data_IF_606078868331
#
_entry.id   IF_606078868331
#
_cell.length_a   1.000
_cell.length_b   1.000
_cell.length_c   1.000
_cell.angle_alpha   90.00
_cell.angle_beta   90.00
_cell.angle_gamma   90.00
#
_symmetry.space_group_name_H-M   'P 1'
#
loop_
_entity.id
_entity.type
_entity.pdbx_description
1 polymer ?
#
# COMPACT_ATOMS: atom_id res chain seq x y z
N UNK A 1 12.11 -3.81 7.54
CA UNK A 1 11.48 -2.88 6.39
C UNK A 1 10.42 -1.64 6.52
N UNK A 2 10.60 -0.68 6.12
CA UNK A 2 10.30 0.08 6.32
C UNK A 2 9.36 0.52 4.64
N UNK A 3 8.17 0.10 4.53
CA UNK A 3 7.21 -0.37 3.18
C UNK A 3 7.22 1.50 3.03
N UNK A 4 6.98 2.68 3.84
CA UNK A 4 7.26 4.12 3.62
C UNK A 4 7.93 4.76 2.87
N UNK A 5 9.72 3.95 2.70
CA UNK A 5 10.74 4.30 1.88
C UNK A 5 10.45 3.07 0.97
N UNK A 6 10.46 1.80 0.78
CA UNK A 6 10.40 0.90 -0.06
C UNK A 6 9.36 -0.48 0.10
N UNK A 7 8.62 -0.30 -1.14
CA UNK A 7 7.62 -0.49 -1.19
C UNK A 7 7.87 -2.44 -1.31
N UNK A 8 7.27 -3.03 -1.12
CA UNK A 8 6.96 -4.77 -1.16
C UNK A 8 6.61 -4.73 -2.69
N UNK A 9 7.11 -5.36 -3.62
CA UNK A 9 6.41 -5.39 -4.76
C UNK A 9 5.40 -7.35 -5.16
N UNK A 10 5.33 -7.56 -3.61
CA UNK A 10 4.21 -8.95 -3.93
C UNK A 10 4.46 -9.86 -4.89
N UNK A 11 5.64 -10.33 -5.05
CA UNK A 11 6.31 -10.63 -6.34
C UNK A 11 5.37 -12.15 -6.30
N UNK A 12 5.16 -12.39 -7.73
CA UNK A 12 4.59 -13.89 -7.66
C UNK A 12 5.72 -14.76 -7.26
N UNK A 13 5.01 -16.15 -6.68
CA UNK A 13 6.54 -17.31 -6.50
C UNK A 13 7.93 -16.72 -5.30
N UNK A 14 7.50 -15.23 -4.28
CA UNK A 14 8.36 -15.08 -3.55
C UNK A 14 9.88 -15.21 -3.83
N UNK A 15 10.02 -15.04 -4.96
CA UNK A 15 11.59 -15.12 -5.01
C UNK A 15 12.63 -14.71 -3.84
N UNK A 16 12.58 -13.71 -3.06
CA UNK A 16 12.84 -13.13 -1.87
C UNK A 16 13.51 -14.69 -0.95
N UNK A 17 12.09 -15.27 -0.66
CA UNK A 17 11.62 -16.68 0.06
C UNK A 17 12.89 -17.67 -0.18
N UNK A 18 12.84 -17.73 -1.95
CA UNK A 18 13.63 -18.70 -2.16
C UNK A 18 14.81 -18.70 -2.41
N UNK A 19 15.36 -17.32 -2.25
CA UNK A 19 17.05 -16.91 -2.28
C UNK A 19 17.34 -17.19 -1.43
N UNK A 20 16.66 -17.18 0.33
CA UNK A 20 17.15 -16.84 1.47
C UNK A 20 17.80 -18.51 2.44
N UNK A 21 18.94 -18.58 2.30
CA UNK A 21 19.95 -19.61 2.57
C UNK A 21 19.54 -20.00 4.06
N UNK A 22 19.33 -18.98 4.73
CA UNK A 22 19.46 -19.31 5.78
C UNK A 22 18.43 -19.30 6.98
N UNK A 23 16.96 -19.30 6.03
CA UNK A 23 15.45 -19.94 6.49
C UNK A 23 15.11 -18.40 7.28
N UNK A 24 15.95 -17.67 7.61
CA UNK A 24 15.21 -16.73 8.03
C UNK A 24 13.90 -16.06 7.25
N UNK A 25 13.63 -16.19 5.83
CA UNK A 25 12.32 -16.07 5.47
C UNK A 25 11.30 -17.73 5.31
N UNK A 26 10.61 -17.87 5.57
CA UNK A 26 9.69 -18.85 5.66
C UNK A 26 8.13 -18.48 4.68
N UNK A 27 8.19 -19.30 3.89
CA UNK A 27 6.57 -19.46 3.11
C UNK A 27 5.10 -19.04 4.04
N UNK A 28 5.02 -18.04 3.73
CA UNK A 28 3.44 -17.90 4.17
C UNK A 28 2.31 -18.22 3.65
N UNK A 29 1.53 -18.90 4.52
CA UNK A 29 -0.08 -19.69 4.41
C UNK A 29 -0.53 -18.22 3.58
N UNK A 30 -0.65 -17.12 3.99
CA UNK A 30 -1.57 -15.93 2.98
C UNK A 30 -0.56 -14.39 3.04
N UNK A 31 -1.33 -13.82 2.24
CA UNK A 31 -0.65 -12.54 1.84
C UNK A 31 0.35 -11.86 3.30
N UNK A 32 1.19 -11.42 2.72
CA UNK A 32 1.85 -10.79 4.22
C UNK A 32 1.17 -9.26 3.94
N UNK A 33 1.07 -9.44 6.01
CA UNK A 33 0.87 -8.12 6.59
C UNK A 33 1.69 -7.79 7.08
N UNK A 34 2.19 -5.98 6.27
CA UNK A 34 2.72 -4.85 6.48
C UNK A 34 2.04 -3.85 7.26
N UNK A 35 1.17 -3.64 7.27
CA UNK A 35 0.44 -2.81 7.79
C UNK A 35 -0.82 -2.19 7.25
N UNK A 36 -1.48 -1.17 7.83
CA UNK A 36 -2.60 -0.91 6.48
C UNK A 36 -2.21 1.03 5.64
N UNK A 37 -2.85 1.04 4.80
CA UNK A 37 -2.34 2.20 3.84
C UNK A 37 -3.54 3.25 4.42
N UNK A 38 -2.92 4.39 5.16
CA UNK A 38 -3.99 5.75 5.31
C UNK A 38 -3.95 6.55 4.56
N UNK A 39 -4.98 7.34 4.55
CA UNK A 39 -5.19 8.21 3.66
C UNK A 39 -4.84 9.81 4.51
N UNK A 40 -3.98 10.65 4.25
CA UNK A 40 -3.98 12.34 4.39
C UNK A 40 -4.64 12.85 3.54
N UNK A 41 -5.90 13.58 3.74
CA UNK A 41 -6.75 14.23 2.97
C UNK A 41 -6.22 15.95 2.11
N UNK A 42 -5.77 16.52 3.44
CA UNK A 42 -5.29 17.77 3.13
C UNK A 42 -3.91 17.65 1.97
N UNK A 43 -3.18 15.89 1.82
CA UNK A 43 -2.15 16.05 0.98
C UNK A 43 -2.37 15.61 -0.91
N UNK A 44 -4.18 15.24 -0.59
CA UNK A 44 -4.71 14.49 -1.35
C UNK A 44 -4.44 15.05 -2.68
N UNK A 45 -4.52 15.66 -4.21
CA UNK A 45 -4.74 15.87 -4.82
C UNK A 45 -6.40 16.00 -5.47
N UNK A 46 -6.91 14.81 -5.58
CA UNK A 46 -8.24 14.55 -5.40
C UNK A 46 -9.30 15.54 -4.75
N UNK A 47 -8.66 15.47 -3.09
CA UNK A 47 -9.69 15.73 -2.13
C UNK A 47 -9.50 18.00 -1.89
N UNK A 48 -8.32 17.90 -2.78
CA UNK A 48 -7.71 19.41 -3.32
C UNK A 48 -8.67 20.00 -4.11
N UNK A 49 -8.73 19.75 -5.30
CA UNK A 49 -9.61 19.71 -6.58
C UNK A 49 -10.87 19.70 -6.19
N UNK A 50 -11.45 18.78 -5.62
CA UNK A 50 -12.69 18.19 -5.53
C UNK A 50 -13.19 17.39 -6.72
N UNK A 51 -12.04 17.02 -7.55
CA UNK A 51 -12.36 15.98 -8.94
C UNK A 51 -11.30 14.58 -8.66
N UNK A 52 -12.07 13.88 -9.74
CA UNK A 52 -11.04 12.28 -9.44
C UNK A 52 -10.43 12.26 -10.66
N UNK A 53 -9.58 13.37 -10.49
CA UNK A 53 -8.11 12.93 -11.74
C UNK A 53 -6.62 12.31 -11.40
N UNK A 54 -6.59 11.69 -10.48
CA UNK A 54 -5.50 10.75 -9.42
C UNK A 54 -6.45 9.69 -9.27
N UNK A 55 -5.54 8.44 -9.77
CA UNK A 55 -6.07 7.27 -9.49
C UNK A 55 -4.48 6.19 -8.88
N UNK A 56 -3.59 6.62 -9.11
CA UNK A 56 -2.29 6.12 -8.94
C UNK A 56 -2.45 5.31 -7.77
N UNK A 57 -2.96 5.73 -6.69
CA UNK A 57 -2.79 4.25 -5.13
C UNK A 57 -3.65 3.74 -5.73
N UNK A 58 -4.72 3.14 -6.59
CA UNK A 58 -5.42 2.41 -7.06
C UNK A 58 -4.86 1.57 -8.22
N UNK A 59 -4.15 1.85 -8.38
CA UNK A 59 -3.56 1.42 -10.33
C UNK A 59 -2.70 0.85 -9.47
N UNK A 60 -1.54 1.22 -8.80
CA UNK A 60 -0.35 0.78 -8.71
C UNK A 60 -1.12 -0.62 -7.69
N UNK A 61 -2.46 -0.60 -6.99
CA UNK A 61 -2.23 -1.70 -5.92
C UNK A 61 -2.07 -3.08 -6.54
N UNK A 62 -1.46 -3.94 -6.30
CA UNK A 62 -1.21 -5.37 -6.59
C UNK A 62 -2.53 -6.31 -6.32
N UNK A 63 -3.20 -5.79 -5.41
CA UNK A 63 -4.43 -6.66 -4.54
C UNK A 63 -5.46 -5.98 -5.08
N UNK A 64 -7.03 -6.97 -6.09
CA UNK A 64 -7.47 -6.50 -6.19
C UNK A 64 -8.46 -5.67 -5.44
N UNK A 65 -9.67 -5.03 -5.49
CA UNK A 65 -10.73 -4.25 -4.74
C UNK A 65 -10.41 -3.67 -3.62
N UNK A 66 -8.76 -3.31 -2.97
CA UNK A 66 -8.56 -3.02 -1.76
C UNK A 66 -8.42 -1.76 -2.09
N UNK A 67 -8.28 -0.75 -3.13
CA UNK A 67 -7.89 0.54 -3.08
C UNK A 67 -9.68 1.06 -4.08
N UNK A 68 -10.43 1.32 -3.13
CA UNK A 68 -11.57 2.66 -4.28
C UNK A 68 -12.35 3.93 -3.73
N UNK A 69 -12.73 4.66 -4.51
CA UNK A 69 -13.20 5.66 -4.64
C UNK A 69 -14.45 6.44 -3.50
N UNK A 70 -14.31 7.10 -2.94
CA UNK A 70 -15.68 7.83 -2.25
C UNK A 70 -15.46 8.95 -2.64
N UNK A 71 -16.92 9.02 -4.01
CA UNK A 71 -16.39 10.45 -4.24
C UNK A 71 -15.05 10.31 -5.15
N UNK A 72 -14.21 11.59 -4.29
CA UNK A 72 -12.80 11.63 -5.09
C UNK A 72 -11.88 11.67 -4.00
N UNK A 73 -12.56 10.56 -2.80
CA UNK A 73 -11.66 10.42 -1.54
C UNK A 73 -10.95 8.86 -1.72
N UNK A 74 -9.95 8.50 -1.96
CA UNK A 74 -9.73 7.07 -1.66
C UNK A 74 -10.09 6.38 -0.46
N UNK A 75 -10.16 5.35 -0.40
CA UNK A 75 -10.12 4.48 0.88
C UNK A 75 -9.81 2.85 0.21
N UNK A 76 -9.39 2.77 1.88
CA UNK A 76 -8.39 0.93 1.90
C UNK A 76 -9.42 0.00 2.59
N UNK A 77 -9.27 -1.17 1.89
CA UNK A 77 -10.55 -2.46 2.36
C UNK A 77 -9.44 -2.96 3.52
N UNK A 78 -10.20 -3.67 4.33
CA UNK A 78 -9.41 -4.47 5.35
C UNK A 78 -8.17 -5.17 4.46
N UNK A 79 -8.58 -6.17 3.53
CA UNK A 79 -7.72 -6.97 3.03
C UNK A 79 -6.33 -5.90 2.02
N UNK A 80 -6.07 -4.55 2.37
CA UNK A 80 -4.77 -4.01 2.33
C UNK A 80 -3.87 -4.95 2.87
N UNK A 81 -2.77 -4.79 2.42
CA UNK A 81 -1.06 -6.43 2.89
C UNK A 81 -0.61 -4.66 3.69
N UNK A 82 -0.51 -3.86 3.26
CA UNK A 82 0.33 -2.22 3.48
C UNK A 82 1.63 -2.49 2.95
N UNK A 83 1.90 -3.28 1.76
CA UNK A 83 2.89 -3.19 0.68
C UNK A 83 3.51 -2.07 0.45
N UNK A 84 2.50 -0.77 0.42
CA UNK A 84 3.29 0.32 0.22
C UNK A 84 3.23 0.88 -1.21
N UNK A 85 3.20 -0.36 -2.15
CA UNK A 85 2.66 -0.06 -3.32
C UNK A 85 2.29 1.98 -3.77
N UNK A 86 1.01 1.98 -3.27
CA UNK A 86 0.45 2.99 -3.23
C UNK A 86 1.33 4.11 -2.51
N UNK A 87 1.96 4.16 -1.58
CA UNK A 87 2.78 5.28 -1.07
C UNK A 87 3.79 5.49 -2.11
N UNK A 88 4.22 4.41 -2.83
CA UNK A 88 5.41 4.92 -3.83
C UNK A 88 4.74 5.62 -4.75
N UNK A 89 3.71 5.01 -5.65
CA UNK A 89 2.79 5.63 -6.49
C UNK A 89 1.99 7.03 -6.33
N UNK A 90 2.43 7.64 -4.98
CA UNK A 90 1.76 8.53 -4.74
C UNK A 90 2.55 9.92 -5.25
N UNK A 91 1.60 11.26 -6.32
CA UNK A 91 3.09 12.23 -6.48
C UNK A 91 3.07 12.91 -6.06
N UNK A 92 2.71 13.38 -4.78
CA UNK A 92 2.63 14.35 -3.87
C UNK A 92 3.39 14.19 -2.78
N UNK A 93 3.94 15.78 -2.93
CA UNK A 93 5.00 15.78 -1.44
C UNK A 93 4.40 16.70 -0.32
N UNK A 94 3.91 16.77 0.63
CA UNK A 94 4.22 15.64 1.92
C UNK A 94 3.56 14.35 0.96
N UNK A 95 3.48 12.93 0.84
CA UNK A 95 2.51 12.01 0.43
C UNK A 95 0.87 11.60 1.30
N UNK A 96 0.15 12.06 0.28
CA UNK A 96 -0.96 11.60 0.99
C UNK A 96 -1.85 10.48 1.57
N UNK A 97 -0.64 9.22 1.28
CA UNK A 97 -0.66 8.04 1.44
C UNK A 97 0.45 7.64 2.46
N UNK A 98 0.05 6.83 3.13
CA UNK A 98 1.37 6.01 4.71
C UNK A 98 1.04 5.34 4.68
N UNK A 99 1.56 3.84 5.19
CA UNK A 99 1.35 2.76 5.89
C UNK A 99 1.47 3.11 7.16
N UNK A 100 0.35 2.66 8.10
CA UNK A 100 0.83 2.64 9.48
C UNK A 100 0.64 1.31 9.98
N UNK A 101 1.51 0.61 10.57
CA UNK A 101 1.29 -0.95 11.25
C UNK A 101 0.00 -0.91 11.97
N UNK A 102 -0.79 -2.16 12.19
CA UNK A 102 -1.58 -2.24 13.18
C UNK A 102 -1.11 -2.67 14.24
N UNK A 103 -1.09 -1.45 15.24
CA UNK A 103 -0.66 -2.01 16.86
C UNK A 103 -1.51 -3.11 17.20
N UNK A 104 -0.67 -4.51 17.16
CA UNK A 104 -0.97 -5.33 17.97
C UNK A 104 -1.39 -5.25 18.69
N UNK A 105 -2.52 -5.47 19.23
CA UNK A 105 -3.19 -5.18 20.93
C UNK A 105 -2.87 -6.98 21.15
#
# INVERSE_FOLDING_TARGET
>A
MDVNLNACMLCKDWPCINACKDEALIPSASNPKFGQAKRFLEFCTNSKTGELTCSNCKDSCPVEGVVNFKGNKPSFSKNCTGCGQCVSACPTFPKAIRVEQGQAN
#
